data_IF_478544015329
#
_entry.id   IF_478544015329
#
_cell.length_a   1.000
_cell.length_b   1.000
_cell.length_c   1.000
_cell.angle_alpha   90.00
_cell.angle_beta   90.00
_cell.angle_gamma   90.00
#
_symmetry.space_group_name_H-M   'P 1'
#
loop_
_entity.id
_entity.type
_entity.pdbx_description
1 polymer ?
#
# COMPACT_ATOMS: atom_id res chain seq x y z
N UNK A 1 -3.47 -12.54 2.69
CA UNK A 1 -3.23 -12.35 1.06
C UNK A 1 -3.08 -13.44 -0.25
N UNK A 2 -2.59 -14.17 -0.12
CA UNK A 2 -2.73 -15.59 -1.18
C UNK A 2 -3.82 -16.11 -1.49
N UNK A 3 -4.84 -16.26 -0.82
CA UNK A 3 -5.91 -16.81 -0.94
C UNK A 3 -7.13 -15.95 -1.42
N UNK A 4 -6.59 -14.35 -1.82
CA UNK A 4 -6.95 -13.32 -2.51
C UNK A 4 -6.24 -12.97 -3.64
N UNK A 5 -5.53 -13.83 -4.29
CA UNK A 5 -5.09 -13.51 -5.73
C UNK A 5 -3.57 -13.45 -5.55
N UNK A 6 -2.99 -12.81 -4.06
CA UNK A 6 -1.51 -12.67 -4.21
C UNK A 6 -0.69 -13.77 -4.39
N UNK A 7 0.26 -13.39 -5.86
CA UNK A 7 1.39 -14.41 -6.19
C UNK A 7 2.21 -14.24 -5.01
N UNK A 8 2.92 -13.39 -4.65
CA UNK A 8 3.96 -13.14 -3.63
C UNK A 8 3.33 -12.50 -2.67
N UNK A 9 4.03 -12.84 -1.08
CA UNK A 9 3.95 -12.40 -0.16
C UNK A 9 4.94 -12.09 0.48
N UNK A 10 5.70 -11.10 0.90
CA UNK A 10 6.99 -10.32 2.00
C UNK A 10 6.54 -10.07 3.25
N UNK A 11 7.23 -10.32 3.96
CA UNK A 11 7.02 -9.77 5.31
C UNK A 11 8.20 -8.77 5.79
N UNK A 12 7.68 -7.41 5.27
CA UNK A 12 8.82 -6.53 5.87
C UNK A 12 9.34 -5.96 7.24
N UNK A 13 8.35 -7.52 8.09
CA UNK A 13 9.33 -6.95 9.52
C UNK A 13 10.06 -8.49 9.52
N UNK A 14 10.23 -9.06 9.03
CA UNK A 14 11.16 -10.32 8.93
C UNK A 14 12.16 -10.00 7.88
N UNK A 15 12.05 -9.47 6.59
CA UNK A 15 12.90 -9.50 5.47
C UNK A 15 13.39 -7.72 4.99
N UNK A 16 13.96 -7.19 5.96
CA UNK A 16 14.67 -6.13 5.93
C UNK A 16 15.11 -5.42 4.34
N UNK A 17 15.35 -6.36 3.46
CA UNK A 17 15.50 -5.74 2.34
C UNK A 17 14.49 -5.77 1.44
N UNK A 18 13.61 -6.25 2.20
CA UNK A 18 11.89 -6.46 1.14
C UNK A 18 12.07 -6.02 -0.29
N UNK A 19 12.32 -5.00 -0.50
CA UNK A 19 12.37 -3.96 -1.75
C UNK A 19 13.41 -5.07 -2.68
N UNK A 20 14.11 -5.46 -2.82
CA UNK A 20 15.27 -6.13 -3.36
C UNK A 20 14.39 -7.75 -3.84
N UNK A 21 14.16 -8.40 -2.69
CA UNK A 21 13.08 -9.23 -2.83
C UNK A 21 12.14 -9.16 -3.81
N UNK A 22 11.00 -7.87 -3.70
CA UNK A 22 10.25 -8.12 -4.15
C UNK A 22 10.54 -7.72 -5.68
N UNK A 23 11.97 -6.87 -5.93
CA UNK A 23 12.08 -7.12 -7.49
C UNK A 23 12.70 -7.93 -7.83
N UNK A 24 12.96 -8.62 -7.16
CA UNK A 24 13.82 -10.58 -7.76
C UNK A 24 12.31 -11.15 -8.30
N UNK A 25 11.18 -11.07 -7.27
CA UNK A 25 10.50 -11.91 -7.35
C UNK A 25 8.99 -11.42 -8.66
N UNK A 26 9.33 -10.26 -9.30
CA UNK A 26 8.69 -9.40 -10.45
C UNK A 26 9.13 -10.02 -11.59
N UNK A 27 8.12 -9.83 -12.69
CA UNK A 27 8.42 -10.17 -13.95
C UNK A 27 9.59 -10.09 -14.91
N UNK A 28 10.94 -10.64 -14.99
CA UNK A 28 11.94 -10.52 -15.73
C UNK A 28 12.97 -9.53 -14.59
N UNK A 29 12.79 -9.45 -13.36
CA UNK A 29 13.48 -9.15 -12.07
C UNK A 29 13.69 -7.51 -11.87
N UNK A 30 12.91 -6.90 -12.79
CA UNK A 30 13.15 -5.26 -12.90
C UNK A 30 12.09 -4.62 -11.74
N UNK A 31 11.39 -5.19 -10.91
CA UNK A 31 10.80 -4.45 -10.12
C UNK A 31 9.10 -4.14 -10.55
N UNK A 32 8.38 -4.00 -10.37
CA UNK A 32 6.86 -3.30 -10.25
C UNK A 32 6.60 -2.43 -10.76
N UNK A 33 5.42 -2.53 -11.65
CA UNK A 33 4.89 -1.10 -12.57
C UNK A 33 4.05 0.09 -11.38
N UNK A 34 3.83 -0.65 -10.37
CA UNK A 34 2.81 0.40 -9.74
C UNK A 34 3.29 0.16 -8.16
N UNK A 35 3.37 0.40 -6.91
CA UNK A 35 3.17 0.62 -5.58
C UNK A 35 2.47 1.60 -5.46
N UNK A 36 1.53 0.46 -4.44
CA UNK A 36 0.30 1.51 -3.35
C UNK A 36 1.11 1.77 -2.31
N UNK A 37 1.94 2.86 -1.38
CA UNK A 37 2.75 3.23 -0.33
C UNK A 37 1.58 3.71 0.76
N UNK A 38 1.42 3.11 1.17
CA UNK A 38 0.27 3.35 2.71
C UNK A 38 1.65 2.99 4.09
N UNK A 39 2.39 2.76 4.00
CA UNK A 39 3.11 2.67 5.27
C UNK A 39 4.12 4.12 5.59
N UNK A 40 4.34 4.88 4.68
CA UNK A 40 4.96 6.11 4.09
C UNK A 40 6.42 5.97 4.54
N UNK A 41 6.80 6.91 5.61
CA UNK A 41 8.50 7.20 5.77
C UNK A 41 9.36 5.81 5.85
N UNK A 42 8.29 5.07 6.94
CA UNK A 42 9.45 3.92 7.08
C UNK A 42 9.57 2.93 6.19
N UNK A 43 8.60 2.59 5.01
CA UNK A 43 8.89 1.63 4.12
C UNK A 43 9.03 2.46 2.71
N UNK A 44 9.47 3.93 2.45
CA UNK A 44 9.28 4.40 1.30
C UNK A 44 11.26 4.16 0.74
N UNK A 45 11.91 3.85 1.29
CA UNK A 45 13.09 3.18 0.62
C UNK A 45 12.95 2.08 0.26
N UNK A 46 12.38 1.13 0.35
CA UNK A 46 12.12 -0.40 -0.28
C UNK A 46 11.32 0.15 -1.14
N UNK A 47 10.39 0.61 -1.09
CA UNK A 47 9.59 1.04 -1.94
C UNK A 47 10.16 1.44 -3.05
N UNK A 48 11.42 2.26 -3.18
CA UNK A 48 12.02 2.96 -4.50
C UNK A 48 12.84 1.76 -4.86
N UNK A 49 13.70 0.48 -3.85
CA UNK A 49 14.35 -0.44 -4.56
C UNK A 49 13.29 -2.01 -5.54
N UNK A 50 12.29 -1.84 -5.03
CA UNK A 50 10.82 -2.30 -5.67
C UNK A 50 10.24 -1.84 -6.51
N UNK A 51 10.40 -0.70 -6.79
CA UNK A 51 9.74 -0.03 -8.37
C UNK A 51 10.72 -0.33 -9.16
N UNK A 52 10.16 0.03 -10.64
CA UNK A 52 10.86 -0.57 -12.04
C UNK A 52 11.01 0.69 -12.47
N UNK A 53 12.11 0.94 -13.41
CA UNK A 53 12.30 2.46 -14.45
C UNK A 53 11.02 2.60 -14.79
N UNK A 54 10.84 3.53 -14.70
CA UNK A 54 9.15 4.37 -15.22
C UNK A 54 8.01 3.95 -14.58
N UNK A 55 8.25 3.53 -12.96
CA UNK A 55 7.23 3.02 -12.23
C UNK A 55 6.39 3.85 -11.77
N UNK A 56 4.90 3.78 -11.11
CA UNK A 56 4.27 4.94 -10.40
C UNK A 56 4.06 4.38 -9.02
N UNK A 57 4.97 5.35 -8.25
CA UNK A 57 4.73 5.10 -6.49
C UNK A 57 3.24 6.24 -6.39
N UNK A 58 2.08 5.82 -5.93
CA UNK A 58 1.20 6.12 -5.18
C UNK A 58 1.30 6.35 -3.81
N UNK A 59 1.74 7.69 -3.08
CA UNK A 59 2.06 7.45 -2.04
C UNK A 59 0.78 8.14 -1.35
N UNK A 60 0.15 7.44 -0.32
CA UNK A 60 -1.35 7.16 -0.23
C UNK A 60 -1.30 7.59 1.78
N UNK A 61 -0.48 6.51 2.25
CA UNK A 61 -0.49 6.90 3.96
C UNK A 61 0.44 7.44 4.30
N UNK A 62 0.86 7.71 5.81
CA UNK A 62 1.76 7.56 6.61
C UNK A 62 1.58 7.05 7.66
N UNK A 63 1.52 5.96 8.16
CA UNK A 63 1.44 4.92 8.90
C UNK A 63 2.59 5.14 10.29
N UNK A 64 3.27 4.49 9.16
CA UNK A 64 4.76 4.12 9.63
C UNK A 64 5.78 5.25 10.03
N UNK A 65 6.36 5.50 10.92
CA UNK A 65 7.57 6.75 11.73
C UNK A 65 8.74 6.18 11.04
N UNK A 66 9.23 6.93 10.56
CA UNK A 66 11.02 6.99 10.23
C UNK A 66 11.90 8.47 11.03
N UNK A 67 12.90 8.26 11.39
CA UNK A 67 13.97 9.26 11.53
C UNK A 67 13.76 10.35 9.95
N UNK A 68 14.01 11.30 10.46
CA UNK A 68 14.46 12.33 8.97
C UNK A 68 15.27 11.92 8.17
N UNK A 69 16.50 11.61 8.69
CA UNK A 69 17.55 10.88 8.00
C UNK A 69 17.07 9.93 6.93
N UNK A 70 16.26 8.76 7.69
CA UNK A 70 16.54 7.67 7.06
C UNK A 70 15.20 7.87 5.56
N UNK A 71 14.28 8.63 5.80
CA UNK A 71 13.41 8.99 4.57
C UNK A 71 14.38 9.37 3.12
N UNK A 72 13.90 8.99 2.31
CA UNK A 72 14.52 9.12 1.08
C UNK A 72 14.37 10.57 0.44
N UNK A 73 14.80 10.83 -0.05
CA UNK A 73 14.81 12.87 -0.60
C UNK A 73 13.99 12.41 -2.27
N UNK A 74 13.18 13.75 -2.75
CA UNK A 74 12.94 13.73 -3.76
C UNK A 74 14.23 13.27 -4.99
N UNK A 75 15.11 13.41 -4.62
CA UNK A 75 16.16 13.34 -5.51
C UNK A 75 16.58 11.58 -5.68
N UNK A 76 16.47 10.95 -5.07
CA UNK A 76 16.55 9.29 -5.08
C UNK A 76 15.69 8.95 -5.91
N UNK A 77 14.32 9.38 -6.51
CA UNK A 77 13.32 9.16 -7.59
C UNK A 77 14.05 8.84 -8.85
N UNK A 78 15.30 10.65 -9.27
CA UNK A 78 16.04 10.67 -10.27
C UNK A 78 16.56 9.21 -10.73
N UNK A 79 17.35 8.09 -10.09
CA UNK A 79 17.93 7.25 -10.55
C UNK A 79 16.86 6.13 -11.44
N UNK A 80 15.88 6.07 -10.56
CA UNK A 80 15.00 5.16 -11.32
C UNK A 80 13.61 6.05 -12.18
N UNK A 81 14.12 7.11 -12.59
CA UNK A 81 12.80 7.76 -13.16
C UNK A 81 11.60 7.29 -13.27
N UNK A 82 11.04 7.58 -12.04
CA UNK A 82 10.09 6.89 -11.45
C UNK A 82 9.12 8.42 -11.08
N UNK A 83 7.50 8.40 -11.22
CA UNK A 83 6.78 8.93 -10.82
C UNK A 83 5.93 9.07 -9.08
N UNK A 84 6.13 9.83 -8.67
CA UNK A 84 5.98 10.16 -7.83
C UNK A 84 4.32 10.42 -7.29
N UNK A 85 3.23 10.19 -6.99
CA UNK A 85 1.89 10.67 -7.13
C UNK A 85 1.20 10.99 -5.80
N UNK A 86 1.17 11.69 -5.36
CA UNK A 86 0.02 11.97 -4.18
C UNK A 86 -0.96 11.06 -4.16
N UNK A 87 -1.49 10.59 -3.51
CA UNK A 87 -3.07 10.36 -3.16
C UNK A 87 -3.67 10.68 -1.59
N UNK A 88 -4.16 11.92 -1.70
CA UNK A 88 -4.80 11.81 -0.30
C UNK A 88 -6.88 11.39 0.12
N UNK A 89 -7.11 12.14 -0.76
CA UNK A 89 -9.04 11.65 -1.04
C UNK A 89 -9.68 11.95 -2.20
N UNK A 90 -10.58 11.26 -2.21
CA UNK A 90 -11.55 11.17 -3.74
C UNK A 90 -12.30 12.11 -3.81
N UNK A 91 -13.22 12.26 -4.66
CA UNK A 91 -14.65 13.13 -4.71
C UNK A 91 -15.87 12.33 -4.36
N UNK A 92 -16.99 12.54 -4.54
CA UNK A 92 -17.95 11.89 -4.67
C UNK A 92 -18.03 11.32 -5.57
N UNK A 93 -17.81 12.03 -6.86
CA UNK A 93 -17.61 11.40 -8.37
C UNK A 93 -16.91 10.16 -8.49
N UNK A 94 -15.85 10.10 -8.15
CA UNK A 94 -15.08 9.29 -8.03
C UNK A 94 -15.32 7.68 -7.25
N UNK A 95 -15.85 8.73 -5.99
CA UNK A 95 -16.13 7.13 -5.18
C UNK A 95 -17.35 6.20 -5.77
N UNK A 96 -18.35 6.91 -6.57
CA UNK A 96 -19.51 6.86 -7.43
C UNK A 96 -18.89 5.59 -8.51
N UNK A 97 -17.41 6.40 -9.28
CA UNK A 97 -17.06 5.42 -10.46
C UNK A 97 -16.39 4.35 -9.79
N UNK A 98 -15.76 4.20 -8.70
CA UNK A 98 -14.91 3.37 -8.02
C UNK A 98 -16.35 2.10 -7.59
N UNK A 99 -17.26 2.47 -7.07
CA UNK A 99 -18.49 1.40 -7.33
C UNK A 99 -19.38 0.63 -7.93
N UNK A 100 -18.95 1.60 -9.65
CA UNK A 100 -19.24 1.11 -10.49
C UNK A 100 -18.09 0.02 -10.70
N UNK A 101 -17.17 0.51 -11.31
CA UNK A 101 -16.46 -0.54 -11.17
C UNK A 101 -16.02 -2.07 -10.72
N UNK A 102 -16.66 -1.88 -8.96
CA UNK A 102 -16.42 -2.50 -8.24
C UNK A 102 -18.24 -3.68 -8.38
N UNK A 103 -19.10 -3.16 -9.04
CA UNK A 103 -20.09 -3.96 -9.17
C UNK A 103 -20.00 -4.50 -10.62
N UNK A 104 -19.84 -4.09 -11.38
CA UNK A 104 -19.28 -4.75 -13.14
C UNK A 104 -18.34 -5.50 -13.07
N UNK A 105 -17.39 -5.38 -12.13
CA UNK A 105 -15.93 -6.52 -12.40
C UNK A 105 -16.60 -8.04 -11.29
N UNK A 106 -17.85 -7.92 -10.53
CA UNK A 106 -18.22 -8.32 -9.27
C UNK A 106 -17.12 -8.65 -8.08
N UNK A 107 -16.60 -7.59 -7.96
CA UNK A 107 -15.07 -7.82 -6.73
C UNK A 107 -15.96 -7.43 -5.55
N UNK A 108 -15.37 -8.62 -4.48
CA UNK A 108 -16.34 -9.00 -3.32
C UNK A 108 -15.08 -8.12 -2.52
N UNK A 109 -15.48 -7.17 -2.10
CA UNK A 109 -14.35 -6.33 -0.38
C UNK A 109 -14.35 -7.20 0.43
N UNK A 110 -13.24 -7.53 1.29
CA UNK A 110 -13.04 -8.19 2.13
C UNK A 110 -13.53 -7.72 3.52
N UNK A 111 -14.46 -7.76 4.46
CA UNK A 111 -15.32 -7.39 5.39
C UNK A 111 -14.85 -7.93 6.65
N UNK A 112 -15.17 -7.59 7.46
CA UNK A 112 -14.66 -8.60 9.29
C UNK A 112 -15.92 -9.02 9.53
N UNK A 113 -15.40 -10.08 10.10
CA UNK A 113 -16.71 -11.59 10.60
C UNK A 113 -17.74 -10.39 11.80
N UNK A 114 -16.83 -9.54 12.60
CA UNK A 114 -17.21 -9.01 13.62
C UNK A 114 -18.46 -7.87 13.09
N UNK A 115 -19.50 -7.72 13.62
CA UNK A 115 -20.62 -6.71 13.21
C UNK A 115 -21.09 -6.19 14.33
N UNK A 116 -21.18 -4.69 14.52
CA UNK A 116 -21.16 -4.22 15.65
C UNK A 116 -22.71 -3.28 15.15
N UNK A 117 -23.67 -3.44 16.29
CA UNK A 117 -24.95 -2.41 16.54
C UNK A 117 -24.45 -1.31 16.50
N UNK A 118 -25.29 -0.31 15.71
CA UNK A 118 -25.00 1.04 15.97
C UNK A 118 -24.50 1.86 17.47
N UNK A 119 -25.42 0.94 18.33
CA UNK A 119 -25.30 1.22 19.55
C UNK A 119 -24.03 0.81 20.41
N UNK A 120 -23.42 0.18 19.57
CA UNK A 120 -21.93 -0.15 19.85
C UNK A 120 -20.88 -0.04 19.35
N UNK A 121 -21.07 1.04 18.38
CA UNK A 121 -20.15 1.85 18.11
C UNK A 121 -18.64 2.26 18.76
N UNK A 122 -18.75 2.44 20.25
CA UNK A 122 -17.21 2.95 21.01
C UNK A 122 -16.94 0.75 21.03
N UNK A 123 -17.31 0.27 20.83
CA UNK A 123 -16.64 -1.56 21.32
C UNK A 123 -16.30 -1.45 19.82
N UNK A 124 -16.76 -1.20 18.53
CA UNK A 124 -16.44 -1.25 17.34
C UNK A 124 -15.09 -0.44 17.16
N UNK A 125 -14.82 0.67 17.85
CA UNK A 125 -13.80 1.29 17.85
C UNK A 125 -12.27 0.90 18.84
N UNK A 126 -12.63 0.53 19.88
CA UNK A 126 -11.90 -0.47 20.70
C UNK A 126 -11.59 -1.71 20.20
N UNK A 127 -12.34 -2.57 19.67
CA UNK A 127 -11.90 -3.57 18.79
C UNK A 127 -11.38 -3.04 17.61
N UNK A 128 -11.50 -2.28 16.84
CA UNK A 128 -10.41 -2.15 15.33
C UNK A 128 -8.58 -1.58 16.15
N UNK A 129 -9.15 -0.81 17.31
CA UNK A 129 -7.30 -0.34 18.03
C UNK A 129 -6.76 -1.52 18.53
N UNK A 130 -7.53 -2.67 18.70
CA UNK A 130 -6.70 -3.80 19.43
C UNK A 130 -6.05 -4.21 18.18
N UNK A 131 -6.21 -4.16 16.92
CA UNK A 131 -5.17 -4.93 16.04
C UNK A 131 -4.51 -3.73 15.18
N UNK A 132 -4.58 -2.64 15.93
CA UNK A 132 -3.23 -1.77 15.68
C UNK A 132 -1.78 -2.46 16.02
N UNK A 133 -1.13 -2.42 15.45
CA UNK A 133 0.30 -2.85 15.78
C UNK A 133 1.33 -2.42 16.60
#
# INVERSE_FOLDING_TARGET
>A
MRKLGADHVVNYKTDTNWGETVRKLSVGGEGVDHVLEIGGPATLKETLQAVKYEGVLSIIGQVGYSKREDVPQIIDALPKVCIFRGVYVGSREQMEEMVQAIEINDIHPVVDNEVFEFAHAKEAYQYQVSYLP
#
